data_IF_331417146274
#
_entry.id   IF_331417146274
#
_cell.length_a   1.000
_cell.length_b   1.000
_cell.length_c   1.000
_cell.angle_alpha   90.00
_cell.angle_beta   90.00
_cell.angle_gamma   90.00
#
_symmetry.space_group_name_H-M   'P 1'
#
loop_
_entity.id
_entity.type
_entity.pdbx_description
1 polymer ?
#
# COMPACT_ATOMS: atom_id res chain seq x y z
N UNK A 1 -63.63 11.22 -5.42
CA UNK A 1 -62.79 10.73 -6.17
C UNK A 1 -62.00 12.19 -7.24
N UNK A 2 -61.85 13.09 -6.94
CA UNK A 2 -61.13 13.95 -7.28
C UNK A 2 -59.95 14.02 -6.96
N UNK A 3 -60.30 14.27 -5.22
CA UNK A 3 -58.96 14.65 -4.23
C UNK A 3 -57.32 13.44 -4.26
N UNK A 4 -57.89 12.22 -4.41
CA UNK A 4 -56.72 11.59 -4.25
C UNK A 4 -55.67 11.45 -5.87
N UNK A 5 -56.47 11.35 -6.79
CA UNK A 5 -55.31 11.96 -8.11
C UNK A 5 -54.67 12.92 -7.85
N UNK A 6 -55.11 14.42 -7.26
CA UNK A 6 -54.21 15.45 -7.48
C UNK A 6 -53.08 15.36 -6.11
N UNK A 7 -53.66 14.74 -4.87
CA UNK A 7 -52.31 13.97 -4.31
C UNK A 7 -51.32 13.34 -4.76
N UNK A 8 -51.75 12.29 -5.65
CA UNK A 8 -50.43 11.42 -6.30
C UNK A 8 -49.47 12.20 -7.71
N UNK A 9 -50.86 12.96 -8.47
CA UNK A 9 -49.87 13.93 -9.47
C UNK A 9 -48.85 14.96 -8.50
N UNK A 10 -49.00 15.34 -7.12
CA UNK A 10 -48.21 16.20 -6.57
C UNK A 10 -46.92 15.89 -5.71
N UNK A 11 -47.43 14.05 -5.16
CA UNK A 11 -46.17 13.56 -4.85
C UNK A 11 -45.14 12.46 -5.88
N UNK A 12 -45.60 12.59 -6.82
CA UNK A 12 -44.92 12.20 -8.65
C UNK A 12 -44.04 13.09 -8.81
N UNK A 13 -44.46 14.29 -9.07
CA UNK A 13 -43.83 15.71 -9.32
C UNK A 13 -43.03 16.15 -8.26
N UNK A 14 -42.97 15.58 -7.31
CA UNK A 14 -41.73 15.70 -5.58
C UNK A 14 -41.01 14.87 -5.94
N UNK A 15 -41.46 13.92 -6.44
CA UNK A 15 -40.11 12.31 -6.74
C UNK A 15 -39.40 12.64 -8.24
N UNK A 16 -39.85 13.14 -9.08
CA UNK A 16 -39.38 13.51 -10.39
C UNK A 16 -38.27 14.74 -9.78
N UNK A 17 -38.84 15.56 -9.40
CA UNK A 17 -38.06 17.06 -9.10
C UNK A 17 -36.62 16.40 -7.68
N UNK A 18 -36.87 15.38 -7.10
CA UNK A 18 -35.81 14.92 -6.22
C UNK A 18 -35.08 14.17 -6.60
N UNK A 19 -35.22 13.35 -8.13
CA UNK A 19 -34.77 12.35 -8.83
C UNK A 19 -33.14 13.26 -9.64
N UNK A 20 -33.92 14.76 -10.03
CA UNK A 20 -32.58 15.65 -10.68
C UNK A 20 -31.65 15.98 -9.49
N UNK A 21 -31.72 15.41 -8.36
CA UNK A 21 -30.45 16.12 -7.70
C UNK A 21 -29.25 15.81 -8.08
N UNK A 22 -28.41 16.60 -8.87
CA UNK A 22 -26.93 16.55 -8.67
C UNK A 22 -26.21 15.14 -9.14
N UNK A 23 -26.50 14.91 -10.77
CA UNK A 23 -25.30 14.80 -11.63
C UNK A 23 -24.03 15.98 -11.10
N UNK A 24 -23.71 16.35 -10.41
CA UNK A 24 -22.53 17.23 -10.19
C UNK A 24 -21.34 16.33 -11.45
N UNK A 25 -21.45 17.38 -12.35
CA UNK A 25 -20.11 17.49 -13.46
C UNK A 25 -19.11 17.81 -11.97
N UNK A 26 -18.35 16.48 -11.70
CA UNK A 26 -17.15 16.68 -11.26
C UNK A 26 -16.09 16.71 -12.27
N UNK A 27 -16.22 18.09 -12.83
CA UNK A 27 -14.75 18.63 -13.41
C UNK A 27 -13.63 18.58 -12.63
N UNK A 28 -13.09 17.74 -12.88
CA UNK A 28 -11.66 17.16 -12.33
C UNK A 28 -10.97 18.57 -12.27
N UNK A 29 -10.79 19.13 -11.38
CA UNK A 29 -10.01 20.57 -11.36
C UNK A 29 -8.75 20.79 -12.18
N UNK A 30 -8.72 20.85 -12.98
CA UNK A 30 -7.69 20.43 -14.51
C UNK A 30 -6.79 21.93 -14.53
N UNK A 31 -6.72 22.59 -13.30
CA UNK A 31 -5.34 23.58 -12.95
C UNK A 31 -4.78 22.58 -12.59
N UNK A 32 -3.81 22.41 -13.01
CA UNK A 32 -2.28 21.83 -12.96
C UNK A 32 -1.06 22.86 -12.46
N UNK A 33 -1.35 24.16 -12.69
CA UNK A 33 -0.77 25.20 -12.19
C UNK A 33 0.32 25.31 -13.65
N UNK A 34 -0.05 25.13 -15.07
CA UNK A 34 1.22 25.04 -15.35
C UNK A 34 1.42 23.72 -15.30
N UNK A 35 1.75 22.55 -15.15
CA UNK A 35 2.58 21.31 -14.85
C UNK A 35 1.95 20.37 -15.84
N UNK A 36 2.75 20.16 -16.65
CA UNK A 36 2.72 19.15 -17.70
C UNK A 36 4.17 18.09 -17.16
N UNK A 37 4.07 17.08 -18.39
CA UNK A 37 5.17 16.23 -18.15
C UNK A 37 6.42 16.35 -19.02
N UNK A 38 6.43 17.40 -19.28
CA UNK A 38 6.65 18.08 -20.58
C UNK A 38 7.94 19.45 -19.59
N UNK A 39 7.17 19.70 -18.29
CA UNK A 39 7.74 20.41 -17.38
C UNK A 39 9.04 20.33 -16.77
N UNK A 40 9.10 18.67 -16.88
CA UNK A 40 9.90 17.76 -16.37
C UNK A 40 11.16 17.06 -17.42
N UNK A 41 12.35 16.67 -16.83
CA UNK A 41 13.26 16.35 -17.86
C UNK A 41 13.18 14.91 -18.28
N UNK A 42 13.57 14.68 -19.89
CA UNK A 42 13.03 13.48 -20.30
C UNK A 42 13.41 12.10 -19.49
N UNK A 43 12.40 11.42 -19.68
CA UNK A 43 13.11 9.99 -18.56
C UNK A 43 12.30 10.56 -17.26
N UNK A 44 12.16 11.52 -16.30
CA UNK A 44 11.58 11.69 -15.25
C UNK A 44 10.20 10.53 -14.82
N UNK A 45 10.61 10.10 -13.73
CA UNK A 45 9.65 9.11 -13.48
C UNK A 45 8.67 9.74 -12.09
N UNK A 46 7.37 9.53 -12.70
CA UNK A 46 6.50 9.96 -11.54
C UNK A 46 5.99 8.07 -11.07
N UNK A 47 5.82 8.09 -9.82
CA UNK A 47 5.35 6.82 -8.86
C UNK A 47 4.49 7.25 -7.55
N UNK A 48 4.35 6.71 -7.05
CA UNK A 48 3.42 6.38 -6.17
C UNK A 48 4.61 5.65 -4.87
N UNK A 49 4.52 5.28 -3.89
CA UNK A 49 4.51 4.26 -2.70
C UNK A 49 3.62 4.01 -1.88
N UNK A 50 3.37 2.66 -1.30
CA UNK A 50 2.79 2.09 -0.66
C UNK A 50 3.16 1.43 0.86
N UNK A 51 2.51 1.33 1.65
CA UNK A 51 3.09 0.80 3.26
C UNK A 51 2.27 0.48 3.95
N UNK A 52 2.43 -0.75 4.98
CA UNK A 52 1.22 -1.95 5.42
C UNK A 52 0.26 -1.90 4.44
N UNK A 53 0.49 -1.78 3.25
CA UNK A 53 -0.95 -1.96 2.73
C UNK A 53 -1.43 -3.67 2.45
N UNK A 54 -0.35 -4.77 2.87
CA UNK A 54 -0.48 -5.83 2.04
C UNK A 54 -1.90 -6.66 2.74
N UNK A 55 -2.08 -6.76 4.45
CA UNK A 55 -3.03 -7.41 5.08
C UNK A 55 -2.64 -8.82 5.12
N UNK A 56 -3.49 -9.82 5.31
CA UNK A 56 -2.83 -11.28 5.88
C UNK A 56 -1.72 -11.27 6.94
N UNK A 57 -1.97 -10.85 7.87
CA UNK A 57 -0.53 -11.09 9.13
C UNK A 57 -0.51 -12.19 9.66
N UNK A 58 -1.22 -13.00 9.79
CA UNK A 58 -1.74 -14.48 9.96
C UNK A 58 -2.37 -15.74 8.88
N UNK A 59 -1.87 -15.11 7.71
CA UNK A 59 -1.81 -15.89 6.89
C UNK A 59 -0.99 -15.96 5.51
N UNK A 60 -0.92 -17.13 4.27
CA UNK A 60 -0.21 -16.99 3.48
C UNK A 60 1.32 -17.63 3.88
N UNK A 61 1.76 -18.36 5.07
CA UNK A 61 2.98 -18.78 5.57
C UNK A 61 3.47 -17.60 6.36
N UNK A 62 2.83 -16.29 6.87
CA UNK A 62 3.82 -14.94 7.14
C UNK A 62 3.95 -15.45 8.51
N UNK A 63 5.01 -15.39 9.01
CA UNK A 63 5.00 -15.29 10.30
C UNK A 63 5.18 -13.89 11.21
N UNK A 64 5.25 -13.76 12.43
CA UNK A 64 4.83 -12.74 13.46
C UNK A 64 6.32 -11.79 13.12
N UNK A 65 5.96 -10.49 13.05
CA UNK A 65 6.83 -9.20 13.41
C UNK A 65 6.45 -8.71 14.65
N UNK A 66 7.64 -7.54 14.32
CA UNK A 66 7.58 -6.93 15.70
C UNK A 66 6.32 -5.75 15.90
N UNK A 67 5.67 -5.30 14.68
CA UNK A 67 4.19 -4.60 14.66
C UNK A 67 3.49 -5.63 15.38
N UNK A 68 3.31 -6.59 14.38
CA UNK A 68 1.92 -7.52 15.11
C UNK A 68 1.58 -7.96 16.68
N UNK A 69 3.00 -7.74 17.25
CA UNK A 69 2.75 -7.60 18.75
C UNK A 69 2.45 -6.37 19.28
N UNK A 70 3.51 -5.62 19.04
CA UNK A 70 3.04 -4.36 19.35
C UNK A 70 1.57 -3.52 19.49
N UNK A 71 0.77 -3.95 18.16
CA UNK A 71 -0.45 -3.45 18.21
C UNK A 71 -1.50 -4.06 18.53
N UNK A 72 -1.11 -5.14 19.69
CA UNK A 72 -1.72 -6.21 19.98
C UNK A 72 -2.08 -5.30 21.84
N UNK A 73 -1.09 -4.03 22.31
CA UNK A 73 -0.99 -3.51 23.25
C UNK A 73 -2.29 -2.34 23.61
N UNK A 74 -3.14 -2.77 24.23
CA UNK A 74 -4.13 -1.53 24.36
C UNK A 74 -3.77 -0.33 24.74
N UNK A 75 -4.53 1.05 23.90
CA UNK A 75 -4.14 2.38 23.65
C UNK A 75 -2.80 2.49 23.47
N UNK A 76 -2.39 1.93 22.44
CA UNK A 76 -0.98 2.42 21.87
C UNK A 76 -1.27 2.67 20.30
N UNK A 77 -2.31 2.02 19.78
CA UNK A 77 -3.02 2.37 18.11
C UNK A 77 -4.21 3.05 18.44
N UNK A 78 -4.49 4.20 17.84
CA UNK A 78 -5.82 4.61 17.63
C UNK A 78 -7.21 3.56 17.67
N UNK A 79 -8.25 3.78 18.28
CA UNK A 79 -9.33 2.64 18.50
C UNK A 79 -8.65 0.86 18.70
N UNK A 80 -7.71 0.52 18.75
CA UNK A 80 -6.74 -0.28 18.50
C UNK A 80 -6.77 -1.19 17.61
N UNK A 81 -6.74 -0.20 16.27
CA UNK A 81 -7.10 -1.10 15.18
C UNK A 81 -5.60 -1.75 14.62
N UNK A 82 -5.93 -2.55 13.94
CA UNK A 82 -4.70 -3.70 13.34
C UNK A 82 -4.34 -3.72 11.59
N UNK A 83 -3.46 -4.23 11.68
CA UNK A 83 -3.09 -4.36 10.27
C UNK A 83 -3.72 -5.83 9.60
N UNK A 84 -4.22 -6.55 10.20
CA UNK A 84 -4.73 -7.91 9.76
C UNK A 84 -5.30 -7.72 8.54
N UNK A 85 -6.04 -6.98 7.81
CA UNK A 85 -6.43 -6.68 7.07
C UNK A 85 -5.87 -5.51 6.40
N UNK A 86 -5.55 -4.49 6.75
CA UNK A 86 -5.59 -3.21 6.21
C UNK A 86 -6.02 -2.64 4.79
N UNK A 87 -5.65 -2.40 3.87
CA UNK A 87 -6.04 -2.21 2.58
C UNK A 87 -6.54 -3.37 1.45
N UNK A 88 -5.94 -4.72 2.16
CA UNK A 88 -5.85 -5.84 1.55
C UNK A 88 -5.60 -5.94 0.21
N UNK A 89 -4.33 -5.38 -0.27
CA UNK A 89 -3.46 -5.45 -1.00
C UNK A 89 -3.00 -7.07 -1.70
N UNK A 90 -3.00 -7.25 -0.57
CA UNK A 90 -2.11 -8.92 -0.95
C UNK A 90 -3.11 -9.73 -1.68
N UNK A 91 -4.04 -10.12 -1.66
CA UNK A 91 -5.47 -10.81 -2.78
C UNK A 91 -5.46 -9.52 -3.95
N UNK A 92 -5.54 -8.28 -3.87
CA UNK A 92 -6.56 -7.03 -4.55
C UNK A 92 -5.08 -6.64 -5.44
N UNK A 93 -4.07 -6.53 -5.32
CA UNK A 93 -2.72 -6.10 -6.11
C UNK A 93 -2.73 -5.76 -7.62
N UNK A 94 -3.93 -6.86 -8.43
CA UNK A 94 -4.07 -6.40 -9.73
C UNK A 94 -4.75 -4.89 -9.80
N UNK A 95 -5.98 -5.16 -9.45
CA UNK A 95 -6.85 -3.30 -9.17
C UNK A 95 -6.02 -2.38 -8.61
N UNK A 96 -5.25 -2.40 -7.80
CA UNK A 96 -4.32 -1.22 -7.22
C UNK A 96 -2.88 -0.97 -8.33
N UNK A 97 -2.78 -2.12 -9.17
CA UNK A 97 -1.53 -2.13 -10.36
C UNK A 97 -2.75 -1.21 -11.87
N UNK A 98 -3.60 -1.68 -12.07
CA UNK A 98 -4.51 -1.47 -12.83
C UNK A 98 -4.99 0.61 -12.43
N UNK A 99 -4.95 0.43 -11.53
CA UNK A 99 -5.14 1.94 -10.93
C UNK A 99 -3.85 2.97 -10.99
N UNK A 100 -2.62 2.04 -10.99
CA UNK A 100 -1.60 3.08 -11.15
C UNK A 100 -1.34 3.30 -12.40
N UNK A 101 -1.68 2.07 -14.06
CA UNK A 101 -1.58 2.34 -15.10
C UNK A 101 -2.63 3.21 -15.57
N UNK A 102 -3.77 3.16 -14.82
CA UNK A 102 -4.84 4.07 -15.38
C UNK A 102 -4.57 5.86 -14.94
N UNK A 103 -3.96 6.00 -13.71
CA UNK A 103 -3.50 7.29 -13.45
C UNK A 103 -2.04 7.53 -14.45
N UNK A 104 -1.70 6.73 -15.13
CA UNK A 104 -0.36 7.01 -16.37
C UNK A 104 0.70 7.36 -15.11
N UNK A 105 0.84 6.60 -13.63
CA UNK A 105 2.04 6.18 -13.19
C UNK A 105 3.12 5.93 -13.90
N UNK A 106 4.37 6.16 -13.36
CA UNK A 106 5.78 5.29 -14.10
C UNK A 106 6.03 4.13 -13.49
N UNK A 107 6.45 4.23 -11.97
CA UNK A 107 6.55 3.34 -11.31
C UNK A 107 5.63 3.07 -9.98
N UNK A 108 6.00 2.35 -9.28
CA UNK A 108 5.49 1.92 -7.81
C UNK A 108 6.25 1.43 -7.23
N UNK A 109 6.57 1.76 -5.58
CA UNK A 109 7.42 1.89 -5.02
C UNK A 109 6.99 0.92 -3.39
N UNK A 110 7.02 -0.55 -3.39
CA UNK A 110 6.65 -1.36 -2.74
C UNK A 110 7.44 -2.06 -1.76
N UNK A 111 7.08 -2.19 -0.54
CA UNK A 111 7.96 -3.13 0.34
C UNK A 111 8.14 -4.41 0.27
N UNK A 112 8.78 -4.91 0.69
CA UNK A 112 8.83 -6.60 0.65
C UNK A 112 9.24 -7.02 2.21
N UNK A 113 7.85 -7.67 2.44
CA UNK A 113 7.72 -8.49 4.03
C UNK A 113 8.74 -9.23 4.78
N UNK A 114 9.64 -9.13 5.06
CA UNK A 114 10.42 -9.97 5.49
C UNK A 114 9.94 -11.30 6.42
N UNK A 115 9.55 -10.98 7.04
CA UNK A 115 8.38 -12.38 8.03
C UNK A 115 7.55 -12.77 7.17
N UNK A 116 7.77 -12.57 5.86
CA UNK A 116 6.37 -13.25 4.65
C UNK A 116 7.55 -13.99 4.13
N UNK A 117 8.76 -13.65 3.27
CA UNK A 117 9.34 -14.17 2.58
C UNK A 117 10.16 -15.62 2.94
N UNK A 118 10.50 -15.42 4.33
CA UNK A 118 10.22 -17.40 4.09
C UNK A 118 8.88 -17.92 5.46
N UNK A 119 8.61 -18.67 5.27
CA UNK A 119 8.67 -19.41 3.98
C UNK A 119 8.03 -19.60 3.14
N UNK A 120 7.01 -18.84 2.71
CA UNK A 120 6.04 -18.57 1.08
C UNK A 120 5.67 -17.42 0.56
N UNK A 121 6.30 -16.72 0.91
CA UNK A 121 6.15 -14.93 0.53
C UNK A 121 6.53 -14.68 -0.70
N UNK A 122 7.49 -15.56 -1.42
CA UNK A 122 7.80 -15.49 -2.34
C UNK A 122 7.21 -15.83 -3.75
N UNK A 123 6.30 -16.20 -3.74
CA UNK A 123 4.67 -16.35 -4.55
C UNK A 123 4.34 -15.22 -4.72
N UNK A 124 4.09 -14.73 -3.92
CA UNK A 124 2.93 -13.30 -4.15
C UNK A 124 4.19 -11.94 -4.31
N UNK A 125 5.13 -11.62 -3.63
CA UNK A 125 5.91 -11.10 -4.98
C UNK A 125 6.48 -10.95 -6.41
N UNK A 126 6.43 -12.29 -6.64
CA UNK A 126 6.98 -12.94 -8.08
C UNK A 126 5.24 -12.46 -8.78
N UNK A 127 4.24 -12.91 -8.31
CA UNK A 127 2.99 -12.18 -9.09
C UNK A 127 2.91 -10.67 -9.01
N UNK A 128 2.98 -10.13 -8.14
CA UNK A 128 3.20 -8.66 -7.76
C UNK A 128 3.78 -8.14 -8.65
N UNK A 129 5.35 -8.12 -9.27
CA UNK A 129 6.34 -7.62 -9.72
C UNK A 129 6.12 -7.82 -11.40
N UNK A 130 5.49 -9.23 -10.92
CA UNK A 130 5.07 -9.82 -12.83
C UNK A 130 4.06 -8.91 -13.23
N UNK A 131 2.97 -8.51 -12.81
CA UNK A 131 2.13 -8.04 -13.12
C UNK A 131 2.05 -6.86 -13.05
N UNK A 132 3.21 -5.96 -12.41
CA UNK A 132 3.55 -4.33 -12.66
C UNK A 132 4.41 -4.28 -13.93
N UNK A 133 5.25 -5.29 -14.32
CA UNK A 133 6.46 -4.95 -15.43
C UNK A 133 5.41 -5.59 -16.99
N UNK A 134 3.71 -6.47 -16.74
CA UNK A 134 3.19 -6.62 -17.87
C UNK A 134 2.83 -5.30 -17.84
N UNK A 135 1.87 -4.36 -16.87
CA UNK A 135 1.05 -3.42 -16.99
C UNK A 135 2.28 -2.15 -17.62
N UNK A 136 3.67 -1.83 -17.23
CA UNK A 136 4.47 -1.08 -17.83
C UNK A 136 4.84 -0.34 -16.55
N UNK A 137 4.44 -1.12 -15.18
CA UNK A 137 5.10 0.08 -13.89
C UNK A 137 6.47 -0.46 -13.94
N UNK A 138 7.45 0.56 -13.36
CA UNK A 138 8.48 -0.11 -12.93
C UNK A 138 8.55 0.01 -11.28
N UNK A 139 8.92 -1.61 -11.15
CA UNK A 139 9.42 -1.72 -9.59
C UNK A 139 10.35 -1.27 -8.87
N UNK A 140 9.57 -0.41 -7.76
CA UNK A 140 10.74 -0.10 -6.95
C UNK A 140 11.06 -0.76 -5.75
N UNK A 141 12.15 -1.51 -5.11
CA UNK A 141 11.99 -3.06 -4.37
C UNK A 141 12.53 -2.17 -2.87
N UNK A 142 11.95 -1.76 -1.93
CA UNK A 142 12.03 -1.63 -0.47
C UNK A 142 12.36 -2.72 0.26
N UNK A 143 13.72 -2.96 0.86
CA UNK A 143 13.64 -4.20 1.59
C UNK A 143 13.14 -4.01 3.15
N UNK A 144 13.40 -3.54 3.98
CA UNK A 144 13.35 -3.08 4.94
C UNK A 144 12.14 -2.03 5.57
N UNK A 145 10.82 -1.91 5.78
CA UNK A 145 10.05 -1.09 6.52
C UNK A 145 9.61 -1.89 7.81
N UNK A 146 10.82 -1.47 8.81
CA UNK A 146 10.13 -1.84 9.83
C UNK A 146 9.53 -3.10 10.51
N UNK A 147 9.34 -3.79 9.86
CA UNK A 147 8.38 -4.98 10.02
C UNK A 147 9.23 -6.37 10.18
N UNK A 148 10.47 -6.05 10.70
CA UNK A 148 11.37 -7.04 11.22
C UNK A 148 10.51 -8.11 12.07
N UNK A 149 11.34 -9.56 11.34
CA UNK A 149 10.62 -10.88 11.72
C UNK A 149 10.73 -11.36 13.59
N UNK A 150 9.82 -11.11 14.01
CA UNK A 150 9.68 -11.32 15.50
C UNK A 150 10.90 -12.50 15.79
N UNK A 151 10.72 -13.66 15.28
CA UNK A 151 12.09 -14.27 15.67
C UNK A 151 13.35 -13.81 15.71
N UNK A 152 13.64 -13.07 15.33
CA UNK A 152 14.87 -12.21 15.18
C UNK A 152 14.90 -11.10 16.01
N UNK A 153 13.75 -10.37 17.04
CA UNK A 153 14.03 -9.49 17.64
C UNK A 153 14.06 -10.83 18.96
N UNK A 154 13.56 -11.62 18.98
CA UNK A 154 13.27 -12.74 20.42
C UNK A 154 14.65 -13.61 20.30
N UNK A 155 15.60 -13.50 19.15
CA UNK A 155 16.49 -14.63 19.38
C UNK A 155 17.73 -13.92 19.93
N UNK A 156 17.99 -12.79 18.99
CA UNK A 156 19.52 -11.62 19.26
C UNK A 156 19.14 -9.90 19.40
N UNK A 157 17.80 -9.81 19.79
CA UNK A 157 17.26 -8.53 20.12
C UNK A 157 17.41 -7.74 18.59
N UNK A 158 17.32 -8.34 17.68
CA UNK A 158 17.13 -7.84 16.36
C UNK A 158 18.27 -6.69 15.87
N UNK A 159 17.14 -5.57 15.46
CA UNK A 159 18.33 -4.36 15.29
C UNK A 159 19.57 -3.89 15.83
N UNK A 160 19.52 -4.39 17.16
CA UNK A 160 20.65 -3.79 18.29
C UNK A 160 21.86 -4.82 18.45
N UNK A 161 22.10 -6.24 17.73
CA UNK A 161 22.79 -7.16 17.26
C UNK A 161 23.54 -7.19 15.78
N UNK A 162 24.58 -7.08 16.15
CA UNK A 162 25.42 -7.48 14.69
C UNK A 162 25.33 -8.56 14.00
N UNK A 163 24.48 -9.70 14.59
CA UNK A 163 23.70 -10.57 14.09
C UNK A 163 23.11 -10.28 12.90
N UNK A 164 22.12 -9.25 13.08
CA UNK A 164 20.94 -9.09 11.89
C UNK A 164 21.30 -8.74 10.65
N UNK A 165 22.49 -8.85 10.45
CA UNK A 165 23.30 -8.84 9.21
C UNK A 165 23.15 -10.44 8.25
N UNK A 166 22.11 -10.85 8.16
CA UNK A 166 21.65 -11.74 7.58
C UNK A 166 21.47 -11.68 5.85
N UNK A 167 21.37 -12.53 5.45
CA UNK A 167 21.78 -13.15 3.64
C UNK A 167 20.40 -12.45 2.98
N UNK A 168 19.06 -11.80 3.99
CA UNK A 168 17.85 -11.29 3.30
C UNK A 168 17.69 -10.37 2.17
N UNK A 169 18.49 -9.50 2.27
CA UNK A 169 18.81 -8.92 0.84
C UNK A 169 19.60 -9.20 0.12
N UNK A 170 20.75 -10.10 0.23
CA UNK A 170 21.46 -10.92 -0.75
C UNK A 170 19.82 -11.89 -1.45
N UNK A 171 19.34 -12.46 -0.80
CA UNK A 171 18.29 -13.53 -1.62
C UNK A 171 17.21 -12.90 -2.11
N UNK A 172 16.89 -11.55 -1.80
CA UNK A 172 15.59 -10.45 -2.36
C UNK A 172 16.49 -10.11 -3.47
N UNK A 173 17.55 -9.91 -3.98
CA UNK A 173 18.75 -9.44 -5.25
C UNK A 173 18.74 -10.85 -5.93
N UNK A 174 18.84 -12.27 -5.69
CA UNK A 174 19.29 -13.27 -6.17
C UNK A 174 17.94 -13.28 -6.64
N UNK A 175 16.40 -13.26 -5.77
CA UNK A 175 15.30 -13.89 -6.47
C UNK A 175 14.02 -13.04 -7.50
N UNK A 176 14.97 -11.41 -6.87
CA UNK A 176 13.85 -10.36 -7.80
C UNK A 176 14.55 -9.39 -8.42
N UNK A 177 16.14 -9.29 -8.65
CA UNK A 177 17.02 -8.34 -8.85
C UNK A 177 16.94 -8.56 -11.23
N UNK A 178 16.64 -9.82 -11.47
CA UNK A 178 16.21 -9.76 -12.80
C UNK A 178 15.27 -9.05 -13.03
N UNK A 179 14.34 -8.48 -12.78
CA UNK A 179 12.98 -7.53 -12.69
C UNK A 179 13.22 -6.26 -12.04
N UNK A 180 13.49 -6.27 -10.78
CA UNK A 180 13.46 -5.08 -9.89
C UNK A 180 15.13 -4.72 -9.80
N UNK A 181 15.05 -3.16 -10.46
CA UNK A 181 16.40 -2.35 -10.94
C UNK A 181 16.51 -1.58 -9.88
N UNK A 182 15.66 -0.78 -9.00
CA UNK A 182 15.99 0.11 -8.30
C UNK A 182 15.25 -0.29 -7.12
N UNK A 183 16.57 -0.34 -5.91
CA UNK A 183 16.47 -0.60 -4.81
C UNK A 183 16.94 0.45 -2.92
N UNK A 184 15.68 0.10 -2.73
CA UNK A 184 15.79 0.65 -1.25
C UNK A 184 16.33 0.13 -0.09
N UNK A 185 17.35 0.33 0.42
CA UNK A 185 17.78 -0.73 1.69
C UNK A 185 16.81 -0.53 3.16
N UNK A 186 16.61 0.70 3.05
CA UNK A 186 15.62 1.13 4.42
C UNK A 186 14.95 1.94 4.30
N UNK A 187 13.38 2.02 4.64
CA UNK A 187 12.33 3.24 4.31
C UNK A 187 12.83 4.70 4.72
N UNK A 188 13.35 4.81 6.35
CA UNK A 188 13.58 5.97 6.97
C UNK A 188 14.96 5.43 7.67
N UNK A 189 16.15 5.86 7.74
CA UNK A 189 16.92 6.48 8.67
C UNK A 189 16.70 7.49 9.51
N UNK A 190 16.65 7.48 10.49
CA UNK A 190 16.40 8.97 11.55
C UNK A 190 15.65 9.25 12.39
N UNK A 191 14.62 9.06 12.45
CA UNK A 191 13.31 9.17 13.27
C UNK A 191 13.71 8.65 14.86
N UNK A 192 14.40 8.89 15.62
CA UNK A 192 14.64 9.10 16.66
C UNK A 192 13.25 9.08 17.62
N UNK A 193 12.55 8.26 18.44
CA UNK A 193 12.13 8.24 19.04
C UNK A 193 12.17 8.90 20.59
N UNK A 194 13.02 9.83 20.43
CA UNK A 194 13.30 11.00 21.42
C UNK A 194 12.80 12.12 21.29
N UNK A 195 11.45 12.13 21.86
CA UNK A 195 10.91 13.80 22.20
C UNK A 195 9.51 14.06 23.19
N UNK A 196 8.95 12.40 23.47
CA UNK A 196 8.02 12.16 24.03
C UNK A 196 7.96 10.69 24.60
N UNK A 197 8.50 11.11 26.31
CA UNK A 197 8.59 10.69 27.65
C UNK A 197 9.46 11.25 28.46
N UNK A 198 8.60 12.75 29.05
CA UNK A 198 8.13 13.08 29.81
C UNK A 198 6.75 13.52 30.02
#
# INVERSE_FOLDING_TARGET
MKAWLLCYTFTAILCIANAGRQHRNLEAVSDTGGLSRESFPKGFVFGTSAYHVEGMTGQGGRGPCVWDVYVKQPGYIANNDTADVAVDQYPRYKEDIDLLAKFNFNAYRFSISWSRIFPDGVAYYNRLINYMVKKGITPYGNLNHYDLPLALQEKYGGYLSRQIVENYAEFCFKTFGERVKNWFTSNVFGRRLSDRAN
#
